data_IF_299527811071
#
_entry.id   IF_299527811071
#
_cell.length_a   1.000
_cell.length_b   1.000
_cell.length_c   1.000
_cell.angle_alpha   90.00
_cell.angle_beta   90.00
_cell.angle_gamma   90.00
#
_symmetry.space_group_name_H-M   'P 1'
#
loop_
_entity.id
_entity.type
_entity.pdbx_description
1 polymer ?
#
# COMPACT_ATOMS: atom_id res chain seq x y z
N UNK A 1 31.63 31.50 19.22
CA UNK A 1 30.94 32.22 18.30
C UNK A 1 32.00 31.84 16.87
N UNK A 2 31.90 31.09 15.89
CA UNK A 2 32.42 31.16 15.00
C UNK A 2 31.84 30.04 13.80
N UNK A 3 31.13 31.33 12.96
CA UNK A 3 30.35 30.44 11.69
C UNK A 3 31.25 29.61 10.57
N UNK A 4 30.88 28.73 10.64
CA UNK A 4 31.48 28.17 9.70
C UNK A 4 30.45 27.97 8.09
N UNK A 5 30.79 28.93 7.42
CA UNK A 5 30.73 29.12 5.95
C UNK A 5 30.28 28.01 5.19
N UNK A 6 29.55 28.28 4.50
CA UNK A 6 28.42 27.21 3.23
C UNK A 6 29.39 26.93 2.25
N UNK A 7 30.32 26.43 1.87
CA UNK A 7 30.53 26.26 0.14
C UNK A 7 30.34 24.70 -0.35
N UNK A 8 29.46 24.73 -1.06
CA UNK A 8 29.27 23.51 -2.15
C UNK A 8 30.25 22.81 -2.34
N UNK A 9 30.53 22.03 -2.06
CA UNK A 9 31.12 20.75 -2.15
C UNK A 9 29.94 19.60 -2.70
N UNK A 10 29.69 19.48 -3.71
CA UNK A 10 28.84 18.27 -4.06
C UNK A 10 28.72 16.95 -3.17
N UNK A 11 27.22 16.89 -2.35
CA UNK A 11 26.99 15.91 -2.07
C UNK A 11 27.26 14.42 -3.06
N UNK A 12 28.49 13.74 -2.73
CA UNK A 12 28.39 12.30 -2.81
C UNK A 12 27.12 11.67 -3.01
N UNK A 13 26.55 11.55 -3.84
CA UNK A 13 25.44 10.33 -3.86
C UNK A 13 26.10 9.39 -3.70
N UNK A 14 26.13 8.78 -2.49
CA UNK A 14 25.69 7.17 -1.63
C UNK A 14 24.61 7.03 -3.19
N UNK A 15 24.80 6.33 -3.98
CA UNK A 15 23.96 6.12 -5.47
C UNK A 15 22.97 4.66 -4.75
N UNK A 16 23.14 4.24 -3.48
CA UNK A 16 22.23 3.37 -2.78
C UNK A 16 20.98 3.85 -2.32
N UNK A 17 21.34 5.22 -1.47
CA UNK A 17 20.71 5.75 -0.58
C UNK A 17 19.69 6.73 -1.35
N UNK A 18 19.88 6.97 -2.65
CA UNK A 18 19.31 8.21 -3.66
C UNK A 18 18.14 6.84 -4.40
N UNK A 19 18.45 5.80 -4.85
CA UNK A 19 17.92 4.61 -5.08
C UNK A 19 16.65 3.98 -4.28
N UNK A 20 17.02 3.88 -3.07
CA UNK A 20 16.07 3.45 -2.22
C UNK A 20 14.90 4.43 -1.76
N UNK A 21 15.33 5.97 -1.96
CA UNK A 21 14.53 7.19 -1.51
C UNK A 21 13.50 7.29 -2.96
N UNK A 22 13.88 7.00 -4.27
CA UNK A 22 13.48 7.02 -5.23
C UNK A 22 12.16 6.12 -5.13
N UNK A 23 12.39 4.78 -4.83
CA UNK A 23 11.44 3.43 -4.77
C UNK A 23 10.57 4.01 -3.63
N UNK A 24 11.04 4.50 -2.27
CA UNK A 24 9.90 4.64 -1.75
C UNK A 24 9.06 5.73 -2.06
N UNK A 25 9.58 6.80 -2.74
CA UNK A 25 9.01 7.70 -3.28
C UNK A 25 7.65 7.50 -4.39
N UNK A 26 8.19 6.37 -4.99
CA UNK A 26 7.43 5.66 -6.33
C UNK A 26 6.32 5.06 -5.33
N UNK A 27 6.70 4.35 -4.35
CA UNK A 27 5.26 3.22 -3.66
C UNK A 27 4.71 4.56 -3.10
N UNK A 28 5.00 5.60 -2.29
CA UNK A 28 3.94 6.63 -1.66
C UNK A 28 3.17 7.01 -3.07
N UNK A 29 3.81 7.59 -4.20
CA UNK A 29 2.84 7.97 -4.89
C UNK A 29 1.82 7.18 -5.57
N UNK A 30 2.29 5.52 -5.65
CA UNK A 30 1.03 4.80 -6.13
C UNK A 30 -0.08 4.73 -5.37
N UNK A 31 0.39 4.66 -3.92
CA UNK A 31 -0.85 4.12 -2.80
C UNK A 31 -1.00 5.42 -2.15
N UNK A 32 -0.76 6.61 -2.84
CA UNK A 32 -1.56 8.23 -3.00
C UNK A 32 -2.49 8.31 -3.87
N UNK A 33 -2.38 7.85 -4.98
CA UNK A 33 -3.36 7.98 -6.21
C UNK A 33 -4.08 6.68 -6.53
N UNK A 34 -3.98 5.63 -5.45
CA UNK A 34 -4.90 4.46 -5.37
C UNK A 34 -5.97 5.07 -4.18
N UNK A 35 -5.43 5.53 -3.15
CA UNK A 35 -6.18 6.32 -2.50
C UNK A 35 -7.02 7.04 -2.40
N UNK A 36 -6.11 7.83 -3.23
CA UNK A 36 -7.55 8.90 -4.13
C UNK A 36 -8.68 7.84 -4.76
N UNK A 37 -8.54 7.10 -5.52
CA UNK A 37 -9.90 6.34 -5.99
C UNK A 37 -11.04 5.71 -4.91
N UNK A 38 -10.31 5.19 -3.79
CA UNK A 38 -10.59 4.55 -2.83
C UNK A 38 -11.62 5.91 -1.96
N UNK A 39 -11.54 6.88 -1.80
CA UNK A 39 -11.71 7.92 -1.37
C UNK A 39 -13.29 8.41 -2.14
N UNK A 40 -12.71 8.75 -3.68
CA UNK A 40 -14.04 8.99 -4.53
C UNK A 40 -14.92 7.78 -4.88
N UNK A 41 -14.29 6.75 -4.51
CA UNK A 41 -15.32 6.01 -4.84
C UNK A 41 -16.25 5.43 -3.62
N UNK A 42 -16.09 5.85 -2.51
CA UNK A 42 -16.49 5.99 -0.79
C UNK A 42 -16.10 4.27 -0.13
N UNK A 43 -15.09 3.84 -0.61
CA UNK A 43 -14.91 2.46 0.05
C UNK A 43 -13.84 2.56 0.97
N UNK A 44 -13.84 1.97 2.00
CA UNK A 44 -12.64 2.02 3.05
C UNK A 44 -11.50 0.93 2.74
N UNK A 45 -11.78 -0.05 1.71
CA UNK A 45 -10.68 -0.74 1.37
C UNK A 45 -10.21 -0.47 -0.17
N UNK A 46 -9.19 -0.84 -0.78
CA UNK A 46 -8.87 -1.31 -1.92
C UNK A 46 -7.67 -1.61 -2.06
N UNK A 47 -6.86 -1.29 -3.18
CA UNK A 47 -5.70 -2.73 -3.26
C UNK A 47 -5.12 -2.11 -4.59
N UNK A 48 -3.86 -1.98 -4.89
CA UNK A 48 -2.93 -2.32 -5.96
C UNK A 48 -2.34 -3.33 -6.14
N UNK A 49 -1.99 -4.35 -7.18
CA UNK A 49 -1.59 -5.26 -7.64
C UNK A 49 -0.61 -4.69 -8.81
N UNK A 50 1.25 -5.22 -8.55
CA UNK A 50 2.11 -5.18 -9.32
C UNK A 50 1.84 -6.74 -10.15
N UNK A 51 1.50 -7.71 -10.01
CA UNK A 51 1.67 -8.95 -10.51
C UNK A 51 1.84 -9.82 -9.76
N UNK A 52 2.95 -9.44 -8.85
CA UNK A 52 4.00 -10.29 -8.24
C UNK A 52 3.38 -10.13 -6.85
N UNK A 53 2.95 -9.09 -6.54
CA UNK A 53 2.72 -8.33 -4.76
C UNK A 53 1.11 -7.56 -5.00
N UNK A 54 0.74 -8.09 -3.45
CA UNK A 54 -0.42 -7.00 -3.39
C UNK A 54 0.02 -5.61 -2.48
N UNK A 55 0.06 -4.21 -2.65
CA UNK A 55 -0.83 -3.19 -1.55
C UNK A 55 -2.08 -3.37 -1.33
N UNK A 56 -2.54 -4.04 -0.25
CA UNK A 56 -4.25 -3.60 0.21
C UNK A 56 -3.74 -2.26 0.86
N UNK A 57 -4.83 -1.75 0.92
CA UNK A 57 -5.34 0.07 1.34
C UNK A 57 -6.43 -0.61 2.36
N UNK A 58 -6.66 0.03 3.61
CA UNK A 58 -7.65 0.36 4.04
C UNK A 58 -7.52 2.17 4.88
N UNK A 59 -8.74 2.45 4.98
CA UNK A 59 -8.27 3.93 5.96
C UNK A 59 -9.80 3.92 6.72
N UNK A 60 -9.74 4.59 7.92
CA UNK A 60 -11.34 4.20 8.81
C UNK A 60 -12.02 5.59 8.25
N UNK A 61 -12.67 6.01 8.25
CA UNK A 61 -13.88 6.47 7.41
C UNK A 61 -14.32 7.38 8.90
N UNK A 62 -13.95 7.75 9.90
CA UNK A 62 -13.88 8.96 10.78
C UNK A 62 -12.70 9.96 10.73
N UNK A 63 -11.40 9.18 10.05
CA UNK A 63 -9.94 10.29 9.87
C UNK A 63 -9.61 9.63 8.66
N UNK A 64 -10.10 10.28 7.34
CA UNK A 64 -10.05 10.02 5.86
C UNK A 64 -8.70 10.24 5.50
N UNK A 65 -7.43 11.12 6.98
CA UNK A 65 -6.71 11.68 6.49
C UNK A 65 -5.28 10.66 6.39
N UNK A 66 -5.63 9.60 7.13
CA UNK A 66 -4.57 8.54 7.09
C UNK A 66 -4.87 6.96 6.29
N UNK A 67 -4.08 6.74 5.79
CA UNK A 67 -4.30 5.25 4.90
C UNK A 67 -3.64 4.49 5.16
N UNK A 68 -3.78 3.45 5.79
CA UNK A 68 -2.88 2.03 6.32
C UNK A 68 -2.89 1.00 5.25
N UNK A 69 -1.51 0.28 4.69
CA UNK A 69 -1.53 -0.25 3.93
C UNK A 69 -0.73 -1.92 4.37
N UNK A 70 -0.49 -3.07 4.09
CA UNK A 70 -0.54 -3.83 3.94
C UNK A 70 0.28 -4.85 2.74
N UNK A 71 1.00 -5.56 2.51
CA UNK A 71 2.14 -5.61 1.22
C UNK A 71 2.40 -7.26 1.52
N UNK A 72 1.78 -8.06 0.92
CA UNK A 72 2.06 -9.43 0.71
C UNK A 72 3.00 -9.80 -0.65
N UNK A 73 3.38 -10.94 -0.68
CA UNK A 73 4.12 -11.07 -1.41
C UNK A 73 3.74 -12.67 -1.85
N UNK A 74 2.51 -12.81 -2.33
CA UNK A 74 2.54 -14.87 -2.04
C UNK A 74 3.92 -15.80 -2.89
N UNK A 75 4.14 -15.22 -3.61
CA UNK A 75 5.23 -16.27 -4.21
C UNK A 75 6.10 -16.72 -3.31
N UNK A 76 6.80 -15.52 -2.12
CA UNK A 76 7.70 -15.53 -0.92
C UNK A 76 6.67 -15.97 0.48
N UNK A 77 5.52 -15.84 0.77
CA UNK A 77 4.74 -16.22 1.29
C UNK A 77 4.32 -17.90 1.35
N UNK A 78 4.18 -18.05 -0.09
CA UNK A 78 4.01 -19.60 -0.41
C UNK A 78 4.84 -20.46 -0.80
N UNK A 79 6.17 -19.78 -0.81
CA UNK A 79 7.61 -21.12 -1.68
C UNK A 79 9.04 -20.26 -0.96
N UNK A 80 9.07 -20.76 0.26
CA UNK A 80 9.96 -21.29 1.14
C UNK A 80 9.99 -21.75 2.61
N UNK A 81 9.49 -21.10 3.28
CA UNK A 81 9.45 -21.80 4.55
C UNK A 81 7.64 -22.51 4.83
N UNK A 82 7.19 -22.67 3.96
CA UNK A 82 5.69 -22.86 3.94
C UNK A 82 5.62 -24.86 3.59
N UNK A 83 6.92 -24.92 2.63
CA UNK A 83 7.37 -26.73 2.45
C UNK A 83 6.56 -27.13 1.38
N UNK A 84 5.70 -25.65 0.48
CA UNK A 84 4.49 -26.64 -0.01
C UNK A 84 5.18 -26.97 -1.51
N UNK A 85 5.28 -28.39 -1.77
CA UNK A 85 5.54 -29.47 -3.06
C UNK A 85 4.14 -29.29 -3.33
N UNK A 86 3.60 -28.98 -3.51
CA UNK A 86 1.67 -29.23 -4.86
C UNK A 86 1.02 -30.83 -3.91
N UNK A 87 1.93 -31.78 -3.37
CA UNK A 87 1.11 -32.61 -2.50
C UNK A 87 1.11 -32.30 -0.92
N UNK A 88 0.03 -32.10 -1.03
CA UNK A 88 -0.15 -31.86 0.58
C UNK A 88 -1.44 -32.90 1.47
N UNK A 89 -0.74 -34.17 1.82
CA UNK A 89 -1.60 -34.90 2.62
C UNK A 89 -1.51 -34.24 4.19
N UNK A 90 -2.32 -33.62 4.97
CA UNK A 90 -2.59 -33.27 6.39
C UNK A 90 -2.03 -32.13 6.58
N UNK A 91 -2.34 -30.66 6.05
CA UNK A 91 -1.88 -29.67 6.75
C UNK A 91 -2.91 -28.45 5.91
N UNK A 92 -3.64 -27.40 7.17
CA UNK A 92 -4.38 -26.95 7.44
C UNK A 92 -4.46 -25.93 5.91
N UNK A 93 -5.96 -25.48 5.33
CA UNK A 93 -5.86 -24.79 4.04
C UNK A 93 -5.36 -23.31 3.58
N UNK A 94 -4.38 -23.40 3.42
CA UNK A 94 -3.29 -22.55 3.10
C UNK A 94 -3.84 -21.45 2.29
N UNK A 95 -5.03 -21.99 1.15
CA UNK A 95 -5.71 -20.94 -0.01
C UNK A 95 -5.14 -19.00 0.23
N UNK A 96 -5.78 -19.06 1.59
CA UNK A 96 -5.72 -17.51 1.99
C UNK A 96 -3.99 -16.71 1.71
N UNK A 97 -2.88 -17.71 1.43
CA UNK A 97 -2.31 -16.94 1.28
C UNK A 97 -1.80 -16.96 -0.14
N UNK A 98 -2.74 -17.47 -0.90
CA UNK A 98 -2.74 -17.50 -2.39
C UNK A 98 -2.93 -15.81 -3.06
N UNK A 99 -2.49 -15.22 -4.04
CA UNK A 99 -3.07 -14.06 -4.71
C UNK A 99 -4.82 -14.21 -5.04
N UNK A 100 -5.11 -15.36 -5.39
CA UNK A 100 -6.75 -15.65 -5.13
C UNK A 100 -7.47 -15.51 -4.07
N UNK A 101 -6.64 -16.12 -3.03
CA UNK A 101 -7.34 -16.19 -1.77
C UNK A 101 -7.65 -15.05 -1.24
N UNK A 102 -6.44 -13.87 -1.11
CA UNK A 102 -6.26 -12.49 -0.52
C UNK A 102 -6.76 -11.84 -1.32
N UNK A 103 -7.38 -11.66 -2.42
CA UNK A 103 -8.30 -11.19 -3.58
C UNK A 103 -10.17 -11.65 -2.97
N UNK A 104 -9.95 -12.74 -2.90
CA UNK A 104 -11.35 -13.41 -2.53
C UNK A 104 -11.89 -12.67 -1.15
N UNK A 105 -11.07 -13.11 0.02
CA UNK A 105 -10.80 -12.38 1.19
C UNK A 105 -11.28 -11.01 0.89
N UNK A 106 -10.80 -10.37 0.19
CA UNK A 106 -10.88 -8.77 0.40
C UNK A 106 -12.83 -8.37 -0.11
N UNK A 107 -13.21 -9.37 -1.54
CA UNK A 107 -14.20 -8.77 -2.17
C UNK A 107 -15.54 -9.57 -1.16
N UNK A 108 -14.70 -10.34 0.26
CA UNK A 108 -15.84 -11.13 0.53
C UNK A 108 -15.76 -9.96 1.91
N UNK A 109 -15.39 -9.08 1.80
CA UNK A 109 -15.48 -7.85 3.18
C UNK A 109 -16.57 -6.84 2.21
N UNK A 110 -17.65 -6.85 2.64
CA UNK A 110 -19.23 -6.11 2.82
C UNK A 110 -19.16 -5.05 3.17
N UNK A 111 -18.51 -4.32 2.44
CA UNK A 111 -18.25 -2.55 2.88
C UNK A 111 -19.65 -2.14 2.08
N UNK A 112 -20.36 -1.30 2.21
CA UNK A 112 -21.32 -0.69 1.49
C UNK A 112 -21.01 1.12 1.29
N UNK A 113 -20.60 1.22 0.17
CA UNK A 113 -20.25 2.71 -0.25
C UNK A 113 -20.42 3.39 0.82
N UNK A 114 -19.75 4.63 1.33
CA UNK A 114 -20.23 5.73 1.79
C UNK A 114 -20.90 6.99 0.33
N UNK A 115 -21.83 7.38 1.22
CA UNK A 115 -22.65 8.59 0.40
C UNK A 115 -21.77 9.61 -0.28
N UNK A 116 -22.74 10.24 -0.78
CA UNK A 116 -21.95 11.92 -1.43
C UNK A 116 -21.96 12.41 -0.37
N UNK A 117 -22.18 13.00 0.92
CA UNK A 117 -22.21 13.91 1.73
C UNK A 117 -20.95 13.33 2.47
N UNK A 118 -20.51 12.23 2.91
CA UNK A 118 -19.31 11.66 3.26
C UNK A 118 -18.09 11.83 2.45
N UNK A 119 -18.49 11.49 0.91
CA UNK A 119 -17.12 11.73 0.07
C UNK A 119 -16.69 13.21 0.15
N UNK A 120 -17.52 13.96 -0.01
CA UNK A 120 -17.36 15.87 0.04
C UNK A 120 -16.62 15.80 1.26
N UNK A 121 -17.43 15.73 2.30
CA UNK A 121 -16.71 15.72 3.53
C UNK A 121 -14.91 15.61 3.74
N UNK A 122 -14.91 13.78 3.07
CA UNK A 122 -13.41 13.07 3.52
C UNK A 122 -12.47 14.04 2.40
N UNK A 123 -12.96 14.12 1.01
CA UNK A 123 -12.30 15.27 -0.05
C UNK A 123 -11.88 16.30 0.73
N UNK A 124 -12.46 17.19 1.70
CA UNK A 124 -12.45 18.49 2.08
C UNK A 124 -11.02 18.28 3.09
N UNK A 125 -10.88 16.92 4.07
CA UNK A 125 -10.30 16.85 4.31
C UNK A 125 -8.63 16.43 4.13
N UNK A 126 -8.84 16.35 3.10
CA UNK A 126 -7.56 15.85 2.53
C UNK A 126 -6.71 17.09 1.29
N UNK A 127 -5.17 16.96 1.68
CA UNK A 127 -4.27 17.81 0.56
C UNK A 127 -4.20 17.17 -0.63
N UNK A 128 -4.05 17.77 -1.89
CA UNK A 128 -3.63 17.54 -2.97
C UNK A 128 -1.74 17.26 -2.86
N UNK A 129 -1.73 15.85 -3.66
CA UNK A 129 -0.30 15.93 -3.44
C UNK A 129 0.87 16.60 -4.88
N UNK A 130 1.42 17.64 -4.29
CA UNK A 130 2.30 18.22 -4.58
C UNK A 130 3.34 17.55 -5.08
N UNK A 131 3.61 16.78 -6.27
CA UNK A 131 5.24 16.23 -6.54
C UNK A 131 5.86 16.89 -6.75
#
# INVERSE_FOLDING_TARGET
MDFKKWSLLRVERHHDEAEEIQHRRLVAVVITHAFSYTIKAGVEYGYVSTGEAFIFLHFKADAPGTVYYYLPVPEQDLGKETGFTGEAEDDDNRLHMTAVGQVLALRAIRTTPHDQEWKDWAASQLNMWVA
#
